data_IF_572305398992
#
_entry.id   IF_572305398992
#
_cell.length_a   1.000
_cell.length_b   1.000
_cell.length_c   1.000
_cell.angle_alpha   90.00
_cell.angle_beta   90.00
_cell.angle_gamma   90.00
#
_symmetry.space_group_name_H-M   'P 1'
#
loop_
_entity.id
_entity.type
_entity.pdbx_description
1 polymer ?
#
# COMPACT_ATOMS: atom_id res chain seq x y z
N UNK A 1 19.28 -14.76 -8.88
CA UNK A 1 19.87 -13.55 -8.61
C UNK A 1 18.83 -13.20 -7.82
N UNK A 2 19.37 -13.22 -6.56
CA UNK A 2 19.02 -12.38 -5.37
C UNK A 2 19.32 -10.87 -5.34
N UNK A 3 18.37 -10.20 -5.85
CA UNK A 3 18.16 -8.40 -5.64
C UNK A 3 19.43 -8.02 -4.23
N UNK A 4 19.74 -7.34 -4.73
CA UNK A 4 20.66 -5.91 -3.45
C UNK A 4 19.55 -5.71 -2.94
N UNK A 5 20.25 -5.82 -1.39
CA UNK A 5 19.42 -5.25 -0.59
C UNK A 5 18.84 -3.67 -1.10
N UNK A 6 19.69 -2.76 -1.19
CA UNK A 6 19.50 -1.32 -1.37
C UNK A 6 17.79 -1.67 -3.18
N UNK A 7 18.38 -2.77 -3.95
CA UNK A 7 17.36 -3.02 -5.07
C UNK A 7 15.87 -3.30 -4.49
N UNK A 8 16.19 -4.02 -3.46
CA UNK A 8 14.96 -4.31 -2.54
C UNK A 8 14.35 -3.41 -1.83
N UNK A 9 14.96 -2.56 -0.78
CA UNK A 9 14.39 -1.09 -0.60
C UNK A 9 14.10 -0.45 -1.35
N UNK A 10 14.40 0.13 -2.32
CA UNK A 10 13.87 0.99 -3.26
C UNK A 10 12.53 0.49 -3.87
N UNK A 11 12.39 -0.63 -4.01
CA UNK A 11 11.23 -1.35 -4.89
C UNK A 11 10.36 -1.37 -4.01
N UNK A 12 10.44 -1.89 -2.50
CA UNK A 12 9.39 -1.48 -1.18
C UNK A 12 9.14 0.19 -1.05
N UNK A 13 10.04 0.60 -0.85
CA UNK A 13 9.65 2.38 -0.83
C UNK A 13 8.71 2.81 -2.27
N UNK A 14 9.05 2.56 -3.69
CA UNK A 14 8.23 2.61 -4.45
C UNK A 14 6.84 1.96 -4.10
N UNK A 15 6.77 0.56 -3.90
CA UNK A 15 5.38 0.07 -3.50
C UNK A 15 4.27 0.83 -2.68
N UNK A 16 4.91 1.27 -1.09
CA UNK A 16 4.47 1.80 -0.78
C UNK A 16 3.70 3.56 -0.88
N UNK A 17 4.89 3.78 -2.12
CA UNK A 17 3.92 5.27 -2.46
C UNK A 17 2.95 4.98 -3.23
N UNK A 18 3.23 3.27 -4.03
CA UNK A 18 1.68 3.54 -4.69
C UNK A 18 0.64 2.84 -4.08
N UNK A 19 0.57 2.71 -3.03
CA UNK A 19 -0.07 2.07 -2.35
C UNK A 19 -0.95 3.25 -1.76
N UNK A 20 -0.23 4.23 -1.16
CA UNK A 20 -0.53 5.71 -0.63
C UNK A 20 -1.86 6.36 -1.44
N UNK A 21 -1.04 6.10 -2.50
CA UNK A 21 -1.71 6.87 -3.83
C UNK A 21 -3.15 6.24 -4.01
N UNK A 22 -3.37 4.99 -4.16
CA UNK A 22 -4.60 4.15 -4.13
C UNK A 22 -5.72 4.75 -3.11
N UNK A 23 -5.12 4.55 -1.86
CA UNK A 23 -5.58 4.72 -0.48
C UNK A 23 -6.31 5.94 -0.82
N UNK A 24 -5.70 7.09 -1.31
CA UNK A 24 -6.16 8.57 -1.61
C UNK A 24 -7.37 8.59 -2.40
N UNK A 25 -6.86 7.91 -3.55
CA UNK A 25 -8.07 7.72 -4.24
C UNK A 25 -9.33 6.91 -3.92
N UNK A 26 -9.29 5.99 -3.34
CA UNK A 26 -10.27 5.65 -2.67
C UNK A 26 -11.31 6.57 -1.91
N UNK A 27 -10.57 6.88 -0.93
CA UNK A 27 -11.06 8.01 0.01
C UNK A 27 -12.07 8.87 -0.37
N UNK A 28 -11.29 9.72 -1.65
CA UNK A 28 -11.93 10.24 -2.27
C UNK A 28 -13.14 9.72 -3.66
N UNK A 29 -12.85 8.34 -3.58
CA UNK A 29 -14.11 7.67 -4.20
C UNK A 29 -15.12 8.07 -3.06
N UNK A 30 -14.92 7.27 -2.23
CA UNK A 30 -16.11 7.30 -0.67
C UNK A 30 -16.68 8.61 -0.94
N UNK A 31 -15.94 9.34 -0.93
CA UNK A 31 -16.67 11.06 -0.72
C UNK A 31 -17.42 11.18 -1.76
N UNK A 32 -17.36 10.60 -2.62
CA UNK A 32 -18.11 11.39 -3.84
C UNK A 32 -19.04 10.79 -4.42
N UNK A 33 -18.85 9.07 -4.40
CA UNK A 33 -19.97 8.23 -4.85
C UNK A 33 -21.40 8.18 -4.18
N UNK A 34 -22.67 7.92 -4.58
CA UNK A 34 -23.77 7.56 -4.36
C UNK A 34 -24.14 5.99 -4.17
N UNK A 35 -23.58 5.25 -4.81
CA UNK A 35 -23.90 4.21 -5.43
C UNK A 35 -23.02 3.02 -4.16
N UNK A 36 -24.37 2.54 -3.54
CA UNK A 36 -23.44 1.56 -2.30
C UNK A 36 -22.95 0.57 -2.75
N UNK A 37 -23.15 0.12 -3.58
CA UNK A 37 -21.92 -1.18 -4.31
C UNK A 37 -21.00 -0.40 -4.48
N UNK A 38 -20.68 0.79 -5.12
CA UNK A 38 -19.11 1.46 -5.17
C UNK A 38 -18.51 1.74 -3.79
N UNK A 39 -19.37 2.23 -3.31
CA UNK A 39 -18.49 2.68 -1.38
C UNK A 39 -18.68 1.43 -0.89
N UNK A 40 -18.63 -0.02 -0.78
CA UNK A 40 -18.82 -0.98 -0.57
C UNK A 40 -17.33 -2.14 -0.83
N UNK A 41 -17.46 -1.67 -2.46
CA UNK A 41 -15.82 -2.07 -3.16
C UNK A 41 -14.81 -1.26 -2.52
N UNK A 42 -15.02 0.03 -2.15
CA UNK A 42 -14.05 1.01 -2.01
C UNK A 42 -13.47 0.74 -0.73
N UNK A 43 -14.47 0.62 0.18
CA UNK A 43 -14.31 -0.10 1.59
C UNK A 43 -13.03 -1.08 1.16
N UNK A 44 -13.43 -2.07 0.96
CA UNK A 44 -12.92 -3.70 0.76
C UNK A 44 -11.22 -3.34 0.20
N UNK A 45 -11.41 -2.22 -1.20
CA UNK A 45 -9.64 -2.25 -1.59
C UNK A 45 -9.14 -1.32 -0.57
N UNK A 46 -9.78 -0.63 0.18
CA UNK A 46 -8.85 -0.04 1.10
C UNK A 46 -8.28 -0.84 2.56
N UNK A 47 -9.39 -1.63 2.78
CA UNK A 47 -8.77 -2.68 3.61
C UNK A 47 -7.21 -3.66 3.08
N UNK A 48 -7.34 -4.30 1.49
CA UNK A 48 -6.58 -4.49 0.92
C UNK A 48 -5.26 -3.78 1.38
N UNK A 49 -5.44 -2.55 0.24
CA UNK A 49 -4.41 -1.42 0.34
C UNK A 49 -3.68 -1.32 1.60
N UNK A 50 -4.28 -0.93 2.82
CA UNK A 50 -4.02 -0.80 4.25
C UNK A 50 -2.67 -1.55 4.41
N UNK A 51 -3.16 -3.60 4.21
CA UNK A 51 -2.83 -4.63 4.35
C UNK A 51 -1.36 -4.61 3.88
N UNK A 52 -0.84 -3.97 2.87
CA UNK A 52 0.07 -3.82 1.85
C UNK A 52 0.94 -2.99 2.20
N UNK A 53 0.68 -2.03 2.81
CA UNK A 53 1.26 -0.54 3.39
C UNK A 53 1.73 -1.56 4.84
N UNK A 54 1.11 -2.12 5.59
CA UNK A 54 1.72 -2.50 6.55
C UNK A 54 2.66 -3.55 6.22
N UNK A 55 2.82 -4.49 5.53
CA UNK A 55 3.26 -5.52 5.28
C UNK A 55 4.97 -5.07 4.66
N UNK A 56 4.92 -3.70 3.68
CA UNK A 56 5.90 -2.73 3.12
C UNK A 56 6.87 -2.32 3.80
N UNK A 57 6.07 -1.72 5.23
CA UNK A 57 6.74 -1.09 6.19
C UNK A 57 7.60 -2.08 7.14
N UNK A 58 6.86 -3.11 7.33
CA UNK A 58 7.57 -4.32 8.32
C UNK A 58 8.57 -4.51 7.65
N UNK A 59 8.79 -5.62 6.34
CA UNK A 59 9.80 -5.42 5.44
C UNK A 59 11.06 -4.57 5.62
N UNK A 60 10.49 -3.71 5.35
CA UNK A 60 11.56 -2.19 5.34
C UNK A 60 12.33 -2.06 6.57
N UNK A 61 11.46 -2.16 7.94
CA UNK A 61 12.12 -2.37 9.15
C UNK A 61 12.82 -3.44 9.27
N UNK A 62 12.27 -4.49 9.01
CA UNK A 62 13.55 -5.75 8.86
C UNK A 62 14.61 -5.98 8.21
N UNK A 63 14.46 -5.37 7.05
CA UNK A 63 15.95 -5.18 6.39
C UNK A 63 16.80 -4.05 6.85
N UNK A 64 16.05 -3.33 7.57
CA UNK A 64 16.80 -1.86 8.58
C UNK A 64 17.63 -2.70 9.20
N UNK A 65 16.74 -3.22 10.17
CA UNK A 65 17.55 -3.84 11.57
C UNK A 65 18.28 -5.01 11.13
N UNK A 66 18.85 -5.87 10.01
CA UNK A 66 19.51 -6.79 9.30
C UNK A 66 21.00 -5.84 9.12
N UNK A 67 20.88 -4.60 9.22
CA UNK A 67 22.05 -3.70 8.89
C UNK A 67 23.45 -3.39 10.18
#
# INVERSE_FOLDING_TARGET
MLKSKEARLTSLVISLVIFIGFVVLDIVNIMTKESNIALMLSVVSLLVFWTFIIIDIYIIYKLKKEA
#
